data_IF_335706009139
#
_entry.id   IF_335706009139
#
_cell.length_a   1.000
_cell.length_b   1.000
_cell.length_c   1.000
_cell.angle_alpha   90.00
_cell.angle_beta   90.00
_cell.angle_gamma   90.00
#
_symmetry.space_group_name_H-M   'P 1'
#
loop_
_entity.id
_entity.type
_entity.pdbx_description
1 polymer ?
#
# COMPACT_ATOMS: atom_id res chain seq x y z
N UNK A 1 -28.74 0.93 -19.75
CA UNK A 1 -29.63 0.98 -18.71
C UNK A 1 -28.82 2.10 -17.77
N UNK A 2 -26.95 1.74 -17.02
CA UNK A 2 -25.68 2.03 -16.79
C UNK A 2 -26.03 4.07 -17.45
N UNK A 3 -25.67 4.04 -18.36
CA UNK A 3 -25.65 5.45 -19.55
C UNK A 3 -26.98 6.47 -18.92
N UNK A 4 -28.38 5.60 -18.83
CA UNK A 4 -29.23 6.45 -18.68
C UNK A 4 -29.68 6.63 -17.64
N UNK A 5 -29.41 6.27 -16.24
CA UNK A 5 -28.81 6.15 -15.08
C UNK A 5 -28.01 7.19 -14.71
N UNK A 6 -26.64 7.31 -15.10
CA UNK A 6 -25.52 8.18 -15.17
C UNK A 6 -26.46 9.87 -15.67
N UNK A 7 -27.16 9.71 -16.93
CA UNK A 7 -28.06 11.36 -17.70
C UNK A 7 -28.86 11.84 -16.39
N UNK A 8 -29.54 10.77 -16.03
CA UNK A 8 -30.95 11.05 -15.56
C UNK A 8 -30.29 11.35 -13.65
N UNK A 9 -29.19 11.57 -13.34
CA UNK A 9 -28.54 11.95 -11.75
C UNK A 9 -27.63 13.23 -12.12
N UNK A 10 -27.44 13.76 -13.69
CA UNK A 10 -26.38 15.07 -14.61
C UNK A 10 -24.94 14.80 -14.09
N UNK A 11 -24.83 13.24 -13.77
CA UNK A 11 -23.25 12.92 -13.61
C UNK A 11 -22.35 12.33 -14.63
N UNK A 12 -22.94 13.20 -16.42
CA UNK A 12 -22.06 12.48 -17.40
C UNK A 12 -20.78 13.44 -17.40
N UNK A 13 -20.18 14.59 -16.47
CA UNK A 13 -19.17 15.50 -16.83
C UNK A 13 -18.54 14.65 -15.76
N UNK A 14 -18.48 13.37 -14.95
CA UNK A 14 -17.73 13.02 -13.94
C UNK A 14 -17.33 11.06 -14.68
N UNK A 15 -18.83 10.65 -15.07
CA UNK A 15 -19.14 9.34 -15.61
C UNK A 15 -19.01 9.08 -16.98
N UNK A 16 -18.07 8.47 -17.30
CA UNK A 16 -18.15 8.00 -18.55
C UNK A 16 -17.81 6.57 -19.07
N UNK A 17 -19.44 6.31 -19.14
CA UNK A 17 -19.88 4.67 -19.68
C UNK A 17 -19.32 4.34 -20.96
N UNK A 18 -18.41 3.27 -21.35
CA UNK A 18 -17.41 2.50 -22.53
C UNK A 18 -18.20 1.56 -22.48
N UNK A 19 -19.05 1.11 -23.72
CA UNK A 19 -19.39 -0.18 -23.89
C UNK A 19 -17.98 -1.13 -24.16
N UNK A 20 -17.93 -2.58 -23.84
CA UNK A 20 -16.84 -3.20 -23.98
C UNK A 20 -17.83 -4.35 -24.07
N UNK A 21 -16.66 -5.32 -25.00
CA UNK A 21 -16.60 -7.12 -25.29
C UNK A 21 -16.23 -7.87 -24.47
N UNK A 22 -16.54 -9.30 -24.15
CA UNK A 22 -15.60 -9.86 -23.29
C UNK A 22 -14.29 -10.05 -23.42
N UNK A 23 -13.62 -10.07 -24.79
CA UNK A 23 -12.17 -9.66 -25.10
C UNK A 23 -11.49 -8.80 -25.42
N UNK A 24 -12.26 -7.29 -24.99
CA UNK A 24 -12.07 -6.13 -24.95
C UNK A 24 -10.42 -5.78 -23.73
N UNK A 25 -9.66 -5.49 -23.75
CA UNK A 25 -8.81 -4.67 -22.20
C UNK A 25 -9.85 -4.20 -21.13
N UNK A 26 -9.87 -4.47 -20.19
CA UNK A 26 -10.41 -4.22 -18.82
C UNK A 26 -10.04 -2.89 -18.53
N UNK A 27 -8.39 -2.40 -18.91
CA UNK A 27 -7.90 -0.90 -18.15
C UNK A 27 -7.75 -0.58 -19.29
N UNK A 28 -8.53 0.51 -19.77
CA UNK A 28 -8.32 1.07 -21.08
C UNK A 28 -7.67 2.25 -20.78
N UNK A 29 -6.46 2.62 -20.32
CA UNK A 29 -5.87 3.74 -20.17
C UNK A 29 -5.06 3.87 -21.40
N UNK A 30 -4.71 3.41 -22.49
CA UNK A 30 -4.06 3.93 -23.97
C UNK A 30 -5.47 3.95 -25.06
N UNK A 31 -6.47 4.05 -24.40
CA UNK A 31 -7.75 4.62 -25.05
C UNK A 31 -7.84 6.45 -25.36
N UNK A 32 -8.09 6.91 -26.13
CA UNK A 32 -8.68 8.41 -26.68
C UNK A 32 -9.24 8.91 -25.67
N UNK A 33 -8.68 9.90 -24.83
CA UNK A 33 -9.77 10.52 -23.62
C UNK A 33 -10.05 9.94 -22.30
N UNK A 34 -9.09 8.80 -22.06
CA UNK A 34 -8.73 8.83 -20.86
C UNK A 34 -7.38 9.11 -20.34
N UNK A 35 -7.67 9.72 -18.76
CA UNK A 35 -6.44 10.25 -18.56
C UNK A 35 -5.17 8.96 -18.32
N UNK A 36 -3.53 9.32 -18.61
CA UNK A 36 -2.63 8.57 -18.31
C UNK A 36 -2.55 7.36 -17.78
N UNK A 37 -2.99 8.52 -16.46
CA UNK A 37 -2.46 7.77 -15.17
C UNK A 37 -4.19 8.29 -14.24
N UNK A 38 -4.64 6.61 -13.64
CA UNK A 38 -5.80 6.69 -12.45
C UNK A 38 -5.18 6.44 -10.96
N UNK A 39 -6.35 6.86 -10.13
CA UNK A 39 -5.71 6.84 -8.72
C UNK A 39 -6.14 4.94 -8.29
N UNK A 40 -7.21 4.69 -8.75
CA UNK A 40 -7.44 3.38 -8.69
C UNK A 40 -8.46 3.31 -9.59
N UNK A 41 -8.31 1.46 -9.68
CA UNK A 41 -9.27 0.58 -10.32
C UNK A 41 -10.41 -0.23 -9.25
N UNK A 42 -11.47 -0.11 -9.39
CA UNK A 42 -12.47 -0.94 -8.69
C UNK A 42 -13.05 -1.94 -9.38
N UNK A 43 -13.42 -3.46 -9.54
CA UNK A 43 -14.34 -4.29 -9.62
C UNK A 43 -15.18 -5.08 -8.83
N UNK A 44 -15.53 -5.62 -8.86
CA UNK A 44 -17.10 -6.54 -8.68
C UNK A 44 -17.18 -7.67 -9.81
N UNK A 45 -16.22 -8.52 -9.61
CA UNK A 45 -15.97 -9.93 -11.16
C UNK A 45 -17.24 -10.78 -10.90
N UNK A 46 -17.66 -11.14 -12.00
CA UNK A 46 -18.43 -12.27 -12.08
C UNK A 46 -18.32 -13.70 -11.23
N UNK A 47 -18.91 -14.13 -10.27
CA UNK A 47 -18.44 -15.00 -9.33
C UNK A 47 -18.25 -16.52 -9.73
N UNK A 48 -18.90 -17.27 -10.30
CA UNK A 48 -18.90 -18.30 -10.73
C UNK A 48 -18.24 -18.63 -11.96
N UNK A 49 -17.53 -20.03 -12.10
CA UNK A 49 -17.10 -20.56 -13.04
C UNK A 49 -18.63 -20.85 -14.43
N UNK A 50 -19.31 -21.58 -13.72
CA UNK A 50 -20.87 -22.14 -14.31
C UNK A 50 -22.21 -21.58 -13.85
N UNK A 51 -23.18 -21.94 -14.49
CA UNK A 51 -24.36 -22.01 -13.55
C UNK A 51 -24.80 -22.80 -12.93
N UNK A 52 -23.86 -24.44 -13.18
CA UNK A 52 -23.84 -25.50 -12.33
C UNK A 52 -23.30 -25.36 -11.20
N UNK A 53 -22.10 -24.53 -11.37
CA UNK A 53 -21.63 -24.01 -9.69
C UNK A 53 -22.28 -23.32 -8.83
N UNK A 54 -22.91 -22.37 -9.49
CA UNK A 54 -23.80 -21.18 -8.96
C UNK A 54 -24.90 -21.96 -8.46
N UNK A 55 -25.52 -22.64 -9.06
CA UNK A 55 -26.79 -24.06 -8.23
C UNK A 55 -26.55 -24.55 -7.45
N UNK A 56 -25.38 -25.13 -7.57
CA UNK A 56 -24.07 -25.92 -6.34
C UNK A 56 -24.23 -24.83 -5.20
N UNK A 57 -23.59 -23.61 -5.05
CA UNK A 57 -23.60 -22.91 -4.10
C UNK A 57 -24.85 -22.64 -3.44
N UNK A 58 -25.79 -22.26 -4.38
CA UNK A 58 -27.13 -22.39 -3.86
C UNK A 58 -27.87 -23.35 -2.98
N UNK A 59 -27.67 -23.96 -3.50
CA UNK A 59 -28.48 -25.87 -2.79
C UNK A 59 -27.53 -25.93 -1.51
N UNK A 60 -26.27 -25.58 -1.31
CA UNK A 60 -25.81 -25.88 0.21
C UNK A 60 -25.84 -25.13 1.16
N UNK A 61 -26.87 -23.70 0.82
CA UNK A 61 -27.38 -22.88 1.53
C UNK A 61 -28.75 -23.61 1.97
N UNK A 62 -28.30 -23.27 3.61
CA UNK A 62 -29.77 -24.23 4.82
C UNK A 62 -31.29 -23.18 4.15
N UNK A 63 -30.59 -21.91 4.06
CA UNK A 63 -31.82 -21.31 3.59
C UNK A 63 -31.50 -20.15 2.13
N UNK A 64 -32.62 -19.97 1.69
CA UNK A 64 -32.94 -19.12 0.45
C UNK A 64 -32.12 -17.92 0.79
N UNK A 65 -31.18 -17.18 0.11
CA UNK A 65 -30.82 -15.86 0.47
C UNK A 65 -32.13 -14.72 0.50
N UNK A 66 -31.78 -13.54 1.36
CA UNK A 66 -33.14 -12.85 1.53
C UNK A 66 -32.92 -11.91 0.25
N UNK A 67 -32.06 -11.99 -0.90
CA UNK A 67 -32.38 -10.83 -1.75
C UNK A 67 -32.06 -11.80 -3.03
N UNK A 68 -33.58 -11.56 -4.07
CA UNK A 68 -33.13 -12.29 -4.99
C UNK A 68 -31.65 -11.55 -5.86
N UNK A 69 -31.44 -12.70 -6.45
CA UNK A 69 -30.40 -12.23 -7.17
C UNK A 69 -30.92 -12.61 -8.69
N UNK A 70 -30.98 -10.60 -8.92
CA UNK A 70 -31.23 -10.47 -10.23
C UNK A 70 -29.98 -10.20 -11.35
N UNK A 71 -29.08 -10.79 -11.34
CA UNK A 71 -28.03 -10.42 -12.00
C UNK A 71 -28.09 -11.27 -13.36
N UNK A 72 -27.63 -10.35 -14.15
CA UNK A 72 -27.79 -11.58 -15.44
C UNK A 72 -26.56 -12.61 -15.64
N UNK A 73 -26.88 -13.53 -16.53
CA UNK A 73 -25.75 -14.69 -16.62
C UNK A 73 -24.54 -14.00 -16.68
N UNK A 74 -24.46 -13.17 -17.48
CA UNK A 74 -22.97 -12.33 -18.00
C UNK A 74 -22.51 -11.47 -15.95
N UNK A 75 -23.51 -11.19 -15.53
CA UNK A 75 -22.66 -10.59 -14.15
C UNK A 75 -22.34 -11.62 -13.50
N UNK A 76 -22.81 -12.92 -13.37
CA UNK A 76 -22.71 -14.18 -12.35
C UNK A 76 -21.42 -15.21 -12.86
N UNK A 77 -21.90 -15.46 -14.36
CA UNK A 77 -20.54 -16.48 -14.80
C UNK A 77 -19.43 -16.06 -15.34
N UNK A 78 -18.33 -16.84 -15.69
CA UNK A 78 -17.11 -16.05 -16.51
C UNK A 78 -16.43 -17.63 -16.49
N UNK A 79 -15.93 -17.62 -17.48
CA UNK A 79 -14.68 -18.84 -17.54
C UNK A 79 -13.94 -18.99 -16.58
N UNK A 80 -13.67 -19.76 -15.57
CA UNK A 80 -12.84 -20.22 -14.93
C UNK A 80 -12.98 -19.19 -13.46
N UNK A 81 -14.59 -18.49 -13.07
CA UNK A 81 -14.58 -17.72 -11.99
C UNK A 81 -14.30 -16.58 -12.03
N UNK A 82 -14.38 -16.09 -10.59
CA UNK A 82 -13.52 -14.91 -10.22
C UNK A 82 -12.42 -14.73 -10.05
N UNK A 83 -12.11 -16.17 -10.17
CA UNK A 83 -10.22 -15.83 -9.94
C UNK A 83 -9.50 -15.75 -11.19
N UNK A 84 -10.14 -16.12 -12.09
CA UNK A 84 -9.85 -16.10 -13.69
C UNK A 84 -9.89 -14.50 -13.87
N UNK A 85 -10.81 -14.00 -13.96
CA UNK A 85 -10.67 -12.58 -13.94
C UNK A 85 -10.03 -12.10 -12.76
N UNK A 86 -9.96 -11.76 -12.01
CA UNK A 86 -9.25 -11.27 -11.37
C UNK A 86 -7.67 -11.30 -11.13
N UNK A 87 -7.15 -12.65 -11.97
CA UNK A 87 -5.66 -12.70 -12.74
C UNK A 87 -5.77 -11.92 -14.01
N UNK A 88 -6.63 -11.93 -15.00
CA UNK A 88 -6.75 -10.97 -15.87
C UNK A 88 -6.75 -9.77 -15.60
N UNK A 89 -7.08 -9.24 -14.49
CA UNK A 89 -6.80 -7.96 -14.35
C UNK A 89 -5.39 -7.97 -13.34
N UNK A 90 -5.00 -8.58 -13.05
CA UNK A 90 -3.25 -8.65 -12.61
C UNK A 90 -2.43 -8.72 -14.05
N UNK A 91 -2.72 -9.22 -14.92
CA UNK A 91 -1.85 -9.54 -16.27
C UNK A 91 -1.91 -8.04 -16.99
N UNK A 92 -3.19 -7.37 -16.97
CA UNK A 92 -3.00 -6.26 -17.49
C UNK A 92 -2.67 -4.88 -16.47
N UNK A 93 -2.49 -5.36 -15.04
CA UNK A 93 -1.89 -4.48 -14.05
C UNK A 93 -0.24 -4.35 -14.45
N UNK A 94 -0.14 -5.54 -14.57
CA UNK A 94 1.79 -6.03 -14.43
C UNK A 94 2.18 -5.19 -16.13
N UNK A 95 1.69 -5.05 -16.80
CA UNK A 95 1.65 -3.64 -17.93
C UNK A 95 1.68 -2.17 -18.30
N UNK A 96 0.59 -2.12 -17.47
CA UNK A 96 0.36 -0.64 -17.30
C UNK A 96 0.81 -0.35 -15.65
N UNK A 97 1.46 -1.26 -15.14
CA UNK A 97 2.53 -0.81 -14.04
C UNK A 97 1.95 0.60 -12.60
N UNK A 98 2.67 1.45 -12.44
CA UNK A 98 2.66 2.77 -12.05
C UNK A 98 1.90 3.34 -12.11
N UNK A 99 0.91 3.23 -13.51
CA UNK A 99 0.09 4.10 -14.45
C UNK A 99 -1.63 4.18 -13.20
N UNK A 100 -1.79 3.07 -12.49
CA UNK A 100 -2.58 3.15 -11.55
C UNK A 100 -1.48 3.10 -9.90
N UNK A 101 -2.37 4.23 -9.16
CA UNK A 101 -1.65 4.58 -8.13
C UNK A 101 -2.17 2.79 -7.16
N UNK A 102 -3.62 2.14 -7.07
CA UNK A 102 -4.27 0.90 -6.96
C UNK A 102 -4.99 0.52 -7.44
N UNK A 103 -4.51 -0.99 -8.00
CA UNK A 103 -5.61 -1.83 -8.93
C UNK A 103 -6.38 -2.82 -7.56
N UNK A 104 -7.49 -2.73 -7.51
CA UNK A 104 -8.78 -3.41 -6.65
C UNK A 104 -9.66 -4.45 -6.86
N UNK A 105 -9.89 -5.57 -6.26
CA UNK A 105 -10.71 -6.01 -6.80
C UNK A 105 -11.33 -6.85 -5.46
N UNK A 106 -12.89 -7.27 -5.56
CA UNK A 106 -13.98 -7.76 -4.40
C UNK A 106 -13.65 -9.39 -4.66
N UNK A 107 -13.72 -10.21 -4.06
CA UNK A 107 -13.98 -11.44 -3.86
C UNK A 107 -15.18 -11.86 -2.92
N UNK A 108 -15.87 -12.89 -3.70
CA UNK A 108 -17.16 -13.54 -3.46
C UNK A 108 -16.75 -14.64 -1.84
N UNK A 109 -15.48 -15.42 -2.76
CA UNK A 109 -14.89 -16.62 -2.19
C UNK A 109 -13.41 -16.20 -1.52
N UNK A 110 -13.33 -16.56 -0.22
CA UNK A 110 -12.45 -16.64 0.55
C UNK A 110 -11.32 -17.25 0.15
N UNK A 111 -11.47 -18.58 -0.37
CA UNK A 111 -10.77 -19.63 -1.43
C UNK A 111 -10.15 -18.98 -2.54
N UNK A 112 -11.01 -18.08 -3.27
CA UNK A 112 -10.51 -17.55 -5.02
C UNK A 112 -9.36 -16.50 -3.92
N UNK A 113 -9.98 -15.62 -3.06
CA UNK A 113 -8.96 -14.64 -2.43
C UNK A 113 -6.68 -15.23 -2.05
N UNK A 114 -7.40 -16.30 -1.44
CA UNK A 114 -6.33 -16.89 -0.98
C UNK A 114 -5.41 -17.21 -2.39
N UNK A 115 -6.10 -17.86 -3.19
CA UNK A 115 -5.31 -18.14 -4.28
C UNK A 115 -4.44 -17.27 -4.62
N UNK A 116 -5.50 -16.17 -5.09
CA UNK A 116 -4.77 -14.49 -5.55
C UNK A 116 -3.74 -14.09 -5.30
N UNK A 117 -3.95 -14.36 -3.75
CA UNK A 117 -2.62 -13.54 -2.95
C UNK A 117 -1.35 -14.46 -2.93
N UNK A 118 -1.60 -15.99 -3.18
CA UNK A 118 -0.49 -16.72 -3.68
C UNK A 118 0.32 -16.42 -4.72
N UNK A 119 -1.11 -15.55 -5.96
CA UNK A 119 -0.05 -15.43 -7.13
C UNK A 119 0.35 -14.25 -7.25
N UNK A 120 0.00 -12.92 -6.49
CA UNK A 120 0.82 -12.01 -5.97
C UNK A 120 2.38 -11.95 -5.64
N UNK A 121 2.26 -13.36 -4.38
CA UNK A 121 3.52 -13.75 -4.26
C UNK A 121 4.67 -14.37 -5.13
N UNK A 122 4.17 -15.28 -5.96
CA UNK A 122 4.91 -16.05 -6.97
C UNK A 122 6.11 -14.45 -7.52
N UNK A 123 4.81 -13.62 -8.01
CA UNK A 123 4.95 -12.70 -9.33
C UNK A 123 5.32 -11.17 -8.08
N UNK A 124 6.06 -11.68 -6.81
CA UNK A 124 6.84 -10.67 -6.21
C UNK A 124 6.44 -9.65 -5.69
N UNK A 125 4.63 -9.13 -5.72
CA UNK A 125 3.43 -8.03 -5.57
C UNK A 125 4.06 -7.91 -4.11
N UNK A 126 4.62 -7.16 -3.38
CA UNK A 126 4.82 -6.58 -1.86
C UNK A 126 4.11 -5.25 -1.22
N UNK A 127 3.36 -5.02 -1.96
CA UNK A 127 2.52 -3.79 -2.11
C UNK A 127 1.33 -4.24 -2.44
N UNK A 128 0.20 -5.04 -1.13
CA UNK A 128 -0.88 -5.55 -1.30
C UNK A 128 -1.42 -5.27 -0.29
N UNK A 129 -3.08 -5.46 -0.05
CA UNK A 129 -3.77 -4.65 1.39
C UNK A 129 -5.25 -5.81 1.00
N UNK A 130 -5.69 -6.73 2.03
CA UNK A 130 -6.87 -7.24 2.34
C UNK A 130 -7.39 -6.60 3.26
N UNK A 131 -8.88 -6.90 3.20
CA UNK A 131 -10.16 -6.59 3.70
C UNK A 131 -11.29 -6.95 3.75
N UNK A 132 -12.18 -6.68 5.22
CA UNK A 132 -13.26 -7.77 4.88
C UNK A 132 -14.63 -7.06 4.51
N UNK A 133 -15.68 -6.92 4.03
CA UNK A 133 -17.02 -6.30 3.89
C UNK A 133 -17.38 -7.21 4.90
N UNK A 134 -18.70 -7.03 6.17
CA UNK A 134 -19.73 -7.46 6.35
C UNK A 134 -20.51 -6.51 6.58
N UNK A 135 -21.46 -7.10 5.59
CA UNK A 135 -23.14 -6.74 5.77
C UNK A 135 -24.01 -7.73 6.35
N UNK A 136 -24.61 -6.86 7.60
CA UNK A 136 -25.55 -7.94 8.64
C UNK A 136 -24.89 -8.87 9.16
N UNK A 137 -25.18 -10.21 9.47
CA UNK A 137 -24.61 -11.36 10.26
C UNK A 137 -24.21 -12.66 9.49
N UNK A 138 -24.41 -12.34 7.96
CA UNK A 138 -24.48 -13.85 7.41
C UNK A 138 -23.17 -12.90 5.93
N UNK A 139 -23.68 -12.36 5.51
CA UNK A 139 -22.87 -11.93 3.70
C UNK A 139 -21.66 -11.14 3.83
N UNK A 140 -20.69 -12.05 3.67
CA UNK A 140 -18.98 -11.61 4.22
C UNK A 140 -18.81 -11.73 2.61
N UNK A 141 -17.98 -10.40 2.08
CA UNK A 141 -17.18 -10.28 0.82
C UNK A 141 -15.72 -9.66 1.32
N UNK A 142 -14.63 -9.71 0.35
CA UNK A 142 -13.08 -9.65 0.73
C UNK A 142 -12.85 -8.65 -0.55
N UNK A 143 -11.72 -7.88 -0.12
CA UNK A 143 -11.06 -6.95 -1.01
C UNK A 143 -9.88 -7.17 -0.88
N UNK A 144 -9.41 -7.13 -2.14
CA UNK A 144 -8.08 -7.47 -2.40
C UNK A 144 -7.78 -5.57 -3.17
N UNK A 145 -6.68 -4.82 -2.31
CA UNK A 145 -5.55 -4.46 -3.66
C UNK A 145 -4.54 -4.21 -3.45
N UNK A 146 -4.05 -4.21 -4.62
CA UNK A 146 -2.36 -3.97 -4.93
C UNK A 146 -1.85 -3.10 -5.92
N UNK A 147 -0.42 -2.51 -5.36
CA UNK A 147 0.48 -1.71 -6.41
C UNK A 147 1.81 -1.41 -6.86
N UNK A 148 2.17 -1.43 -7.51
CA UNK A 148 3.37 -1.27 -8.24
C UNK A 148 4.20 0.31 -8.00
N UNK A 149 3.62 1.13 -7.08
CA UNK A 149 3.95 2.04 -6.51
C UNK A 149 3.92 2.17 -5.18
N UNK A 150 5.28 3.37 -4.46
CA UNK A 150 5.55 2.86 -3.22
C UNK A 150 4.25 3.20 -2.20
N UNK A 151 3.55 4.00 -2.33
CA UNK A 151 2.57 4.57 -1.30
C UNK A 151 1.53 3.04 -1.00
N UNK A 152 2.17 3.29 0.86
CA UNK A 152 0.85 1.90 1.24
C UNK A 152 0.27 3.05 2.17
N UNK A 153 -1.27 1.92 2.33
CA UNK A 153 -2.33 2.17 2.85
C UNK A 153 -2.10 2.09 4.55
N UNK A 154 -3.20 2.70 5.10
CA UNK A 154 -3.13 2.47 6.79
C UNK A 154 -3.16 1.22 7.17
N UNK A 155 -2.10 0.51 8.20
CA UNK A 155 -2.20 -0.88 8.69
C UNK A 155 -4.03 -1.53 8.84
N UNK A 156 -4.78 -0.73 9.42
CA UNK A 156 -6.58 -1.23 9.52
C UNK A 156 -7.03 -1.31 8.36
N UNK A 157 -6.46 -0.62 7.17
CA UNK A 157 -7.02 -0.78 5.89
C UNK A 157 -6.26 -2.09 5.11
N UNK A 158 -5.08 -2.21 5.23
CA UNK A 158 -4.31 -3.11 4.52
C UNK A 158 -4.52 -4.86 5.56
N UNK A 159 -5.07 -4.47 6.40
CA UNK A 159 -4.90 -5.83 7.38
C UNK A 159 -6.47 -5.54 8.07
N UNK A 160 -7.64 -5.32 7.23
CA UNK A 160 -8.73 -5.11 7.61
C UNK A 160 -9.69 -6.45 7.73
N UNK A 161 -9.28 -7.72 7.64
CA UNK A 161 -10.17 -8.91 8.10
C UNK A 161 -9.38 -9.95 9.36
N UNK A 162 -9.84 -10.13 10.04
CA UNK A 162 -9.95 -10.87 11.28
C UNK A 162 -9.29 -12.38 10.67
N UNK A 163 -10.59 -12.88 9.49
CA UNK A 163 -10.46 -14.34 8.96
C UNK A 163 -9.47 -14.59 7.84
N UNK A 164 -8.77 -13.48 7.66
CA UNK A 164 -7.66 -13.75 6.99
C UNK A 164 -6.62 -13.77 7.57
N UNK A 165 -6.41 -13.43 9.06
CA UNK A 165 -5.26 -13.97 9.58
C UNK A 165 -5.10 -15.36 9.47
N UNK A 166 -5.81 -15.79 9.99
CA UNK A 166 -5.64 -17.79 10.22
C UNK A 166 -5.65 -18.00 8.59
N UNK A 167 -5.74 -17.44 7.96
CA UNK A 167 -5.22 -18.31 6.38
C UNK A 167 -3.88 -17.86 6.12
N UNK A 168 -3.36 -16.66 6.74
CA UNK A 168 -1.77 -16.12 6.26
C UNK A 168 -2.24 -15.52 4.99
N UNK A 169 -2.70 -14.58 4.43
CA UNK A 169 -2.98 -14.06 3.46
C UNK A 169 -2.81 -12.73 3.68
N UNK A 170 -2.29 -11.91 4.99
CA UNK A 170 -1.95 -10.47 4.80
C UNK A 170 -0.96 -9.99 4.82
N UNK A 171 -0.79 -8.66 4.34
CA UNK A 171 0.36 -8.45 3.57
C UNK A 171 1.76 -8.20 4.84
N UNK A 172 2.41 -7.80 4.80
CA UNK A 172 3.19 -7.27 6.12
C UNK A 172 2.86 -6.37 7.14
N UNK A 173 2.92 -6.11 8.33
CA UNK A 173 2.56 -5.25 8.88
C UNK A 173 3.35 -3.86 8.72
N UNK A 174 2.92 -2.84 8.54
CA UNK A 174 3.35 -1.46 7.94
C UNK A 174 3.45 -0.31 9.18
N UNK A 175 2.96 -0.99 10.24
CA UNK A 175 2.52 -0.36 11.52
C UNK A 175 3.50 -0.81 12.86
N UNK A 176 4.21 -0.10 13.68
CA UNK A 176 4.53 -0.78 14.86
C UNK A 176 4.84 -0.07 16.42
N UNK A 177 4.25 -0.09 16.86
CA UNK A 177 5.16 0.70 18.43
C UNK A 177 6.37 0.07 19.04
N UNK A 178 7.77 0.81 19.06
CA UNK A 178 9.08 0.31 19.09
C UNK A 178 8.92 0.20 20.07
N UNK A 179 8.23 1.07 21.82
CA UNK A 179 8.81 1.41 22.74
C UNK A 179 7.29 1.52 23.78
N UNK A 180 7.06 1.20 24.72
CA UNK A 180 5.68 1.67 25.47
C UNK A 180 6.54 1.02 27.07
N UNK A 181 6.25 2.58 27.73
CA UNK A 181 6.91 2.90 29.03
C UNK A 181 5.66 3.59 29.54
N UNK A 182 6.06 3.51 31.29
CA UNK A 182 4.73 4.05 32.15
C UNK A 182 5.09 5.39 32.48
N UNK A 183 3.91 5.91 32.26
CA UNK A 183 3.61 7.69 31.89
C UNK A 183 4.52 8.04 32.76
N UNK A 184 4.89 7.56 35.00
CA UNK A 184 5.53 7.98 35.19
C UNK A 184 7.46 8.48 35.18
N UNK A 185 7.39 7.37 33.71
CA UNK A 185 9.21 6.77 33.73
C UNK A 185 9.54 8.01 32.98
N UNK A 186 8.82 8.57 31.80
CA UNK A 186 9.43 9.61 31.09
C UNK A 186 9.30 10.63 30.80
N UNK A 187 9.29 12.11 30.67
CA UNK A 187 8.93 13.38 30.36
C UNK A 187 8.38 13.49 29.00
N UNK A 188 7.33 13.45 28.70
CA UNK A 188 6.81 13.77 27.60
C UNK A 188 7.48 14.68 26.58
N UNK A 189 7.72 15.95 27.11
CA UNK A 189 8.09 16.77 26.17
C UNK A 189 9.78 16.53 25.68
N UNK A 190 10.24 16.05 26.92
CA UNK A 190 12.01 15.78 26.12
C UNK A 190 12.22 14.19 25.57
N UNK A 191 11.39 13.32 26.24
CA UNK A 191 11.01 12.12 24.79
C UNK A 191 10.83 12.78 23.46
N UNK A 192 9.69 13.46 23.14
CA UNK A 192 9.27 14.32 21.98
C UNK A 192 9.82 15.40 21.24
N UNK A 193 10.93 15.93 22.36
CA UNK A 193 12.19 16.80 21.37
C UNK A 193 13.40 16.01 21.54
N UNK A 194 13.47 14.89 21.92
CA UNK A 194 14.62 14.36 21.33
C UNK A 194 14.57 13.28 20.49
N UNK A 195 13.28 12.34 20.04
CA UNK A 195 12.97 11.99 19.39
C UNK A 195 12.94 12.85 17.87
N UNK A 196 11.85 14.06 17.73
CA UNK A 196 12.17 15.19 16.49
C UNK A 196 13.76 15.67 16.36
N UNK A 197 14.38 15.81 17.36
CA UNK A 197 15.85 16.61 17.09
C UNK A 197 16.79 15.16 16.09
N UNK A 198 16.43 14.12 16.82
CA UNK A 198 17.25 12.93 16.84
C UNK A 198 16.84 13.19 14.94
N UNK A 199 15.17 12.77 14.56
CA UNK A 199 14.91 12.23 12.92
C UNK A 199 15.73 13.77 12.22
N UNK A 200 15.21 14.96 12.95
CA UNK A 200 15.69 16.27 12.10
C UNK A 200 17.32 15.85 11.81
N UNK A 201 18.30 15.51 12.19
CA UNK A 201 19.42 15.33 12.33
C UNK A 201 19.98 14.30 11.23
N UNK A 202 18.73 13.68 10.43
CA UNK A 202 19.21 12.63 9.46
C UNK A 202 18.63 13.67 7.71
N UNK A 203 20.08 12.87 7.34
CA UNK A 203 19.80 13.46 5.80
C UNK A 203 18.30 12.96 5.04
N UNK A 204 16.92 13.44 5.73
CA UNK A 204 15.80 13.42 5.07
C UNK A 204 15.67 14.73 4.09
N UNK A 205 14.67 13.83 2.76
CA UNK A 205 14.23 14.51 1.88
C UNK A 205 12.99 15.50 2.47
N UNK A 206 12.49 15.16 3.62
CA UNK A 206 11.39 16.03 4.00
C UNK A 206 11.11 15.32 5.55
N UNK A 207 10.92 16.48 6.40
CA UNK A 207 10.87 16.28 7.83
C UNK A 207 9.81 17.62 8.36
N UNK A 208 8.84 16.97 8.95
CA UNK A 208 7.36 17.55 9.50
C UNK A 208 7.11 17.01 11.06
N UNK A 209 7.55 17.95 11.73
CA UNK A 209 6.65 17.67 13.29
C UNK A 209 5.97 18.44 13.64
N UNK A 210 4.92 17.87 14.06
CA UNK A 210 3.56 18.67 14.45
C UNK A 210 3.62 18.12 16.42
N UNK A 211 3.96 19.29 16.71
CA UNK A 211 3.69 19.56 18.63
C UNK A 211 2.59 19.04 19.19
N UNK A 212 1.83 19.37 18.27
CA UNK A 212 0.08 19.35 19.04
C UNK A 212 -0.31 18.34 19.00
N UNK A 213 0.05 17.28 17.69
CA UNK A 213 -0.24 15.94 17.79
C UNK A 213 0.76 15.01 18.73
N UNK A 214 2.15 15.39 18.93
CA UNK A 214 2.90 14.31 19.11
C UNK A 214 3.44 13.70 17.96
N UNK A 215 3.14 14.05 16.21
CA UNK A 215 3.52 13.06 15.43
C UNK A 215 4.40 14.02 14.43
N UNK A 216 5.32 12.99 13.35
CA UNK A 216 5.92 13.70 12.79
C UNK A 216 6.04 12.60 10.94
N UNK A 217 5.71 12.81 10.04
CA UNK A 217 6.07 12.89 8.66
C UNK A 217 7.78 13.06 8.30
N UNK A 218 7.94 11.44 7.78
CA UNK A 218 9.12 12.03 6.82
C UNK A 218 9.62 11.31 5.62
N UNK A 219 10.35 11.89 4.97
CA UNK A 219 10.61 11.00 3.40
C UNK A 219 12.25 11.06 3.51
N UNK A 220 12.79 9.74 3.64
CA UNK A 220 14.22 9.73 3.04
C UNK A 220 14.87 8.85 1.85
N UNK A 221 15.79 9.42 1.26
CA UNK A 221 16.30 8.73 -0.06
C UNK A 221 16.48 7.36 0.14
N UNK A 222 17.10 6.57 1.30
CA UNK A 222 17.31 5.45 1.51
C UNK A 222 17.32 5.96 3.12
N UNK A 223 18.07 4.23 4.04
CA UNK A 223 18.32 3.72 5.57
C UNK A 223 19.43 5.15 5.68
N UNK A 224 19.30 6.24 5.47
CA UNK A 224 20.43 7.70 6.36
C UNK A 224 20.79 7.30 7.99
N UNK A 225 19.17 6.22 8.19
CA UNK A 225 19.95 6.10 9.85
C UNK A 225 20.82 5.08 10.19
N UNK A 226 21.35 4.15 8.69
CA UNK A 226 22.15 3.54 8.94
C UNK A 226 23.57 3.61 8.81
N UNK A 227 24.51 3.30 9.99
CA UNK A 227 25.90 3.03 9.65
C UNK A 227 26.32 2.95 8.57
N UNK A 228 25.92 2.24 7.23
CA UNK A 228 26.56 2.47 6.12
C UNK A 228 26.54 3.96 5.38
N UNK A 229 25.25 4.07 5.44
CA UNK A 229 25.18 5.55 4.90
C UNK A 229 25.44 6.26 5.67
N UNK A 230 25.66 6.91 6.99
CA UNK A 230 26.81 8.01 7.57
C UNK A 230 28.44 7.37 7.32
N UNK A 231 28.86 6.37 6.72
CA UNK A 231 30.54 5.94 6.15
C UNK A 231 30.49 6.61 5.19
N UNK A 232 29.56 6.26 3.64
CA UNK A 232 29.63 6.43 2.48
C UNK A 232 29.59 8.27 2.48
N UNK A 233 28.52 8.97 3.12
CA UNK A 233 28.09 9.99 3.29
C UNK A 233 29.94 10.85 3.83
N UNK A 234 30.47 10.33 4.64
CA UNK A 234 31.68 10.99 5.35
C UNK A 234 32.81 10.65 4.25
N UNK A 235 32.91 9.57 3.58
CA UNK A 235 34.02 9.22 2.52
C UNK A 235 33.59 10.27 1.06
N UNK A 236 32.57 10.52 0.58
CA UNK A 236 32.29 11.20 0.16
C UNK A 236 32.68 12.77 0.14
N UNK A 237 32.37 13.03 1.43
CA UNK A 237 32.67 14.58 2.05
C UNK A 237 34.26 14.64 1.94
N UNK A 238 35.18 13.67 2.43
CA UNK A 238 36.65 13.53 2.53
C UNK A 238 36.86 13.44 1.00
N UNK A 239 36.36 12.33 0.30
CA UNK A 239 36.84 12.78 -1.12
C UNK A 239 36.66 14.24 -1.89
N UNK A 240 35.52 14.47 -1.84
CA UNK A 240 35.34 16.11 -2.12
C UNK A 240 35.64 17.14 -1.85
N UNK A 241 36.49 16.93 -0.72
CA UNK A 241 37.22 18.03 -0.16
C UNK A 241 39.05 18.01 -0.52
N UNK A 242 39.18 16.83 -0.95
CA UNK A 242 40.42 16.09 -1.30
C UNK A 242 40.40 16.74 -2.74
N UNK A 243 39.36 16.81 -3.60
CA UNK A 243 39.21 17.20 -5.23
C UNK A 243 38.98 18.78 -4.87
N UNK A 244 38.57 19.15 -3.89
CA UNK A 244 38.89 20.57 -3.87
C UNK A 244 40.03 21.05 -3.41
N UNK A 245 41.02 20.61 -3.08
CA UNK A 245 42.33 20.90 -3.08
C UNK A 245 43.17 20.49 -4.18
N UNK A 246 42.55 20.23 -4.98
CA UNK A 246 43.23 19.43 -6.51
C UNK A 246 42.87 19.96 -7.47
N UNK A 247 42.16 21.04 -7.84
CA UNK A 247 41.10 21.24 -8.89
C UNK A 247 41.85 22.03 -9.56
N UNK A 248 43.01 21.69 -10.55
CA UNK A 248 42.84 22.41 -12.18
C UNK A 248 42.05 21.64 -12.79
N UNK A 249 41.85 22.20 -13.94
CA UNK A 249 40.46 22.39 -14.67
C UNK A 249 40.25 21.08 -15.19
N UNK A 250 39.15 20.61 -15.09
CA UNK A 250 38.26 19.31 -16.39
C UNK A 250 37.67 19.49 -17.21
N UNK A 251 37.83 19.06 -18.35
CA UNK A 251 37.19 19.54 -20.05
C UNK A 251 35.96 18.32 -19.74
N UNK A 252 35.06 18.80 -20.50
CA UNK A 252 33.24 18.16 -20.13
C UNK A 252 32.78 17.24 -22.04
N UNK A 253 33.12 15.92 -20.43
CA UNK A 253 32.12 14.41 -21.94
C UNK A 253 31.41 13.87 -20.99
N UNK A 254 30.89 13.01 -21.66
CA UNK A 254 29.18 13.31 -22.07
C UNK A 254 28.16 12.44 -21.17
N UNK A 255 26.98 13.34 -20.84
CA UNK A 255 25.56 12.24 -20.10
C UNK A 255 25.54 11.35 -20.78
N UNK A 256 25.16 9.81 -20.08
CA UNK A 256 24.74 8.95 -20.17
C UNK A 256 23.42 8.93 -19.55
N UNK A 257 21.98 9.27 -20.43
CA UNK A 257 20.91 8.66 -19.98
C UNK A 257 20.31 7.22 -19.86
N UNK A 258 20.32 6.73 -18.81
CA UNK A 258 19.62 5.51 -18.56
C UNK A 258 18.42 5.62 -18.46
N UNK A 259 17.42 5.46 -19.39
CA UNK A 259 15.99 5.21 -18.78
C UNK A 259 15.87 3.78 -18.50
N UNK A 260 16.02 3.49 -17.04
CA UNK A 260 15.52 2.56 -16.29
C UNK A 260 14.51 3.26 -15.44
N UNK A 261 13.29 2.88 -15.61
CA UNK A 261 12.85 3.55 -13.92
C UNK A 261 13.01 2.55 -12.91
N UNK A 262 14.39 3.30 -12.22
CA UNK A 262 14.32 3.62 -11.18
C UNK A 262 13.45 3.26 -10.27
N UNK A 263 12.78 2.31 -9.28
CA UNK A 263 12.34 1.97 -8.21
C UNK A 263 13.07 3.41 -7.46
N UNK A 264 12.21 4.44 -7.11
CA UNK A 264 13.08 5.11 -5.99
C UNK A 264 12.83 4.92 -4.71
N UNK A 265 14.30 4.66 -4.07
CA UNK A 265 14.69 4.14 -3.08
C UNK A 265 13.78 4.72 -1.48
N UNK A 266 12.66 5.61 -1.87
CA UNK A 266 11.99 6.51 -1.39
C UNK A 266 11.73 5.74 0.05
N UNK A 267 11.63 6.32 1.02
CA UNK A 267 11.04 5.59 2.42
C UNK A 267 10.82 6.71 2.96
N UNK A 268 9.71 6.56 3.08
CA UNK A 268 8.14 7.50 3.34
C UNK A 268 7.66 6.99 5.14
N UNK A 269 7.89 7.37 6.44
CA UNK A 269 7.40 7.31 7.09
C UNK A 269 6.43 8.28 8.50
N UNK A 270 5.72 8.00 9.11
CA UNK A 270 5.54 8.48 10.21
C UNK A 270 5.52 7.77 11.37
N UNK A 271 6.24 9.24 12.65
CA UNK A 271 6.33 8.70 13.96
C UNK A 271 5.29 9.36 14.36
N UNK A 272 5.08 8.77 16.00
CA UNK A 272 4.22 9.14 16.49
C UNK A 272 4.55 8.58 18.27
N UNK A 273 4.09 9.70 19.23
CA UNK A 273 3.95 9.33 20.61
C UNK A 273 2.48 9.79 21.08
N UNK A 274 1.78 7.95 21.43
CA UNK A 274 0.81 8.41 22.26
C UNK A 274 1.07 8.09 23.60
N UNK A 275 -0.28 9.19 24.06
CA UNK A 275 0.06 9.56 25.72
C UNK A 275 -1.59 8.40 26.10
N UNK A 276 -1.18 7.67 26.85
CA UNK A 276 -2.79 6.96 27.72
C UNK A 276 -2.19 7.32 29.40
N UNK A 277 -3.45 7.54 30.34
CA UNK A 277 -3.56 7.61 31.47
C UNK A 277 -2.10 6.83 32.12
N UNK A 278 -1.89 5.28 31.74
CA UNK A 278 -0.65 4.44 32.35
C UNK A 278 0.17 4.42 31.54
N UNK A 279 0.38 4.85 30.48
CA UNK A 279 1.70 4.61 29.20
C UNK A 279 1.74 5.69 27.86
N UNK A 280 3.12 5.72 27.87
CA UNK A 280 3.36 6.29 26.50
C UNK A 280 3.84 5.46 25.84
N UNK A 281 3.36 5.09 24.65
CA UNK A 281 3.40 4.79 23.43
C UNK A 281 4.57 5.57 22.13
N UNK A 282 5.81 5.26 21.99
CA UNK A 282 6.02 5.51 20.45
C UNK A 282 6.17 4.62 19.54
N UNK A 283 5.48 4.84 18.34
CA UNK A 283 5.27 3.71 17.42
C UNK A 283 5.77 4.89 15.76
N UNK A 284 5.40 3.69 15.11
CA UNK A 284 5.79 4.24 13.64
C UNK A 284 5.32 3.53 12.70
N UNK A 285 5.06 4.51 11.69
CA UNK A 285 4.19 3.43 10.52
C UNK A 285 5.13 3.75 8.79
N UNK A 286 4.77 2.82 8.06
CA UNK A 286 5.58 3.00 6.54
C UNK A 286 4.52 3.13 5.86
N UNK A 287 5.10 4.44 4.81
CA UNK A 287 3.96 5.32 4.15
C UNK A 287 4.61 4.93 2.75
N UNK A 288 5.73 5.06 2.20
CA UNK A 288 6.51 4.76 0.98
C UNK A 288 7.56 3.85 1.61
N UNK A 289 7.34 2.85 0.08
CA UNK A 289 8.81 2.40 -0.29
C UNK A 289 8.42 1.20 -0.20
N UNK A 290 9.39 0.16 -0.77
CA UNK A 290 9.27 -1.47 -0.86
C UNK A 290 10.12 -2.60 -0.29
N UNK A 291 11.05 -1.64 0.31
CA UNK A 291 12.29 -2.80 1.55
C UNK A 291 11.74 -2.77 3.12
N UNK A 292 11.07 -4.10 2.81
CA UNK A 292 10.71 -4.25 4.37
C UNK A 292 11.86 -4.22 5.30
N UNK A 293 12.86 -4.90 5.26
CA UNK A 293 14.06 -4.49 5.84
C UNK A 293 14.58 -3.21 6.02
N UNK A 294 14.36 -2.17 5.65
CA UNK A 294 14.27 -0.80 5.66
C UNK A 294 13.80 -0.29 6.73
N UNK A 295 12.29 -1.08 7.14
CA UNK A 295 11.08 -0.16 8.12
C UNK A 295 11.85 -1.40 9.33
N UNK A 296 12.45 -2.52 9.03
CA UNK A 296 12.57 -3.47 10.02
C UNK A 296 13.47 -1.86 10.93
N UNK A 297 14.90 -2.21 10.45
CA UNK A 297 15.93 -1.21 10.83
C UNK A 297 15.68 0.15 11.33
N UNK A 298 14.52 0.65 10.42
CA UNK A 298 14.10 2.17 11.05
C UNK A 298 13.18 1.83 12.55
N UNK A 299 12.53 0.82 12.63
CA UNK A 299 12.48 0.74 14.08
C UNK A 299 13.20 0.17 15.16
N UNK A 300 14.10 -0.51 14.93
CA UNK A 300 15.46 -0.96 15.48
C UNK A 300 15.76 0.36 15.83
N UNK A 301 16.36 1.46 14.94
CA UNK A 301 16.87 3.42 14.91
C UNK A 301 15.64 4.01 16.35
N UNK A 302 14.24 4.00 15.63
CA UNK A 302 13.60 4.66 16.22
C UNK A 302 13.63 3.80 17.87
N UNK A 303 13.74 2.49 17.96
CA UNK A 303 13.49 2.28 19.28
C UNK A 303 14.59 3.14 19.91
N UNK A 304 15.97 2.76 19.55
CA UNK A 304 17.47 3.15 20.44
C UNK A 304 17.44 4.26 20.76
N UNK A 305 16.85 5.19 19.37
CA UNK A 305 16.26 6.98 19.84
C UNK A 305 15.19 7.26 21.18
N UNK A 306 14.35 6.72 21.23
CA UNK A 306 12.89 6.89 21.95
C UNK A 306 13.07 6.39 23.87
N UNK A 307 14.18 5.25 23.28
CA UNK A 307 14.98 4.45 24.76
C UNK A 307 15.79 5.92 25.20
N UNK A 308 16.53 6.30 24.55
CA UNK A 308 17.66 7.07 25.23
C UNK A 308 16.84 8.29 25.74
N UNK A 309 16.07 8.84 24.57
CA UNK A 309 15.46 9.92 25.29
C UNK A 309 14.08 9.80 26.38
N UNK A 310 13.89 8.70 26.54
CA UNK A 310 12.66 8.51 27.39
C UNK A 310 14.01 8.09 29.03
N UNK A 311 14.95 8.25 28.91
CA UNK A 311 16.21 7.84 30.14
C UNK A 311 16.03 6.09 30.16
N UNK A 312 15.70 5.08 29.32
CA UNK A 312 15.43 4.22 29.86
C UNK A 312 16.41 2.49 28.91
#
# INVERSE_FOLDING_TARGET
>A
WAKSNVKLNDLSHRIHVLPRHADSVLIPLDEPGIPSSIDFTMTNPPFYESEEEMLRSAKQKQRPPFTACTGSASEMVTQGGELAFVRRIFAESMRLGGRVQWYTAMFGFLSSLTAFVETLRAEKVSNYAVTEFLQGNKTRRWAIAWSFQGLRPAQSVARGTKAALSRNILPCPSEADVLVVETSTCSIGVLASGISTALASLDLISWEWDQATYEGVGRAPDKVWARAWRRRKKREREDAADVADTAEIPSPLPLSSSSATAASNNFGFKVWIRVSVKSVSVGCRWLEGFDAAAFESFQGFLKATAKTAAGV
#
